data_IF_680222307152
#
_entry.id   IF_680222307152
#
_cell.length_a   1.000
_cell.length_b   1.000
_cell.length_c   1.000
_cell.angle_alpha   90.00
_cell.angle_beta   90.00
_cell.angle_gamma   90.00
#
_symmetry.space_group_name_H-M   'P 1'
#
loop_
_entity.id
_entity.type
_entity.pdbx_description
1 polymer ?
#
# COMPACT_ATOMS: atom_id res chain seq x y z
N UNK A 1 5.52 26.81 35.03
CA UNK A 1 5.74 26.67 33.61
C UNK A 1 5.57 25.45 33.05
N UNK A 2 5.11 24.93 31.99
CA UNK A 2 5.26 23.49 31.76
C UNK A 2 6.52 23.99 30.86
N UNK A 3 7.37 22.70 30.64
CA UNK A 3 8.54 22.37 29.76
C UNK A 3 7.48 22.10 28.42
N UNK A 4 7.89 22.63 27.70
CA UNK A 4 7.48 22.26 26.26
C UNK A 4 8.71 21.28 25.52
N UNK A 5 8.53 20.21 25.28
CA UNK A 5 9.58 19.27 24.72
C UNK A 5 9.96 20.17 23.14
N UNK A 6 10.76 20.31 23.23
CA UNK A 6 11.43 21.02 21.58
C UNK A 6 11.79 19.42 21.18
N UNK A 7 11.36 19.20 20.65
CA UNK A 7 11.79 18.14 19.47
C UNK A 7 12.05 19.01 18.44
N UNK A 8 13.64 18.71 17.24
CA UNK A 8 13.60 19.80 16.84
C UNK A 8 13.28 19.33 15.19
N UNK A 9 12.29 20.01 14.89
CA UNK A 9 11.94 20.17 13.54
C UNK A 9 12.74 20.63 12.48
N UNK A 10 13.42 19.08 12.31
CA UNK A 10 14.31 19.23 10.92
C UNK A 10 13.25 19.89 10.03
N UNK A 11 13.37 20.78 9.23
CA UNK A 11 12.63 21.55 7.91
C UNK A 11 14.13 20.72 6.98
N UNK A 12 13.53 20.09 6.03
CA UNK A 12 14.01 18.99 5.20
C UNK A 12 13.78 20.49 3.74
N UNK A 13 14.98 20.76 3.35
CA UNK A 13 14.90 21.78 2.05
C UNK A 13 14.59 20.53 0.86
N UNK A 14 13.62 21.34 -0.17
CA UNK A 14 13.47 21.37 -1.38
C UNK A 14 13.93 20.25 -2.21
N UNK A 15 15.67 20.34 -2.10
CA UNK A 15 16.50 19.00 -2.70
C UNK A 15 16.70 17.86 -1.47
N UNK A 16 15.91 17.69 -1.01
CA UNK A 16 15.65 16.09 -0.38
C UNK A 16 14.69 15.39 -0.21
N UNK A 17 14.21 15.80 -1.23
CA UNK A 17 12.66 14.99 -1.73
C UNK A 17 12.71 14.39 -3.32
N UNK A 18 14.17 14.74 -3.69
CA UNK A 18 14.49 13.90 -4.95
C UNK A 18 15.11 12.88 -4.64
N UNK A 19 13.97 11.97 -5.32
CA UNK A 19 14.87 10.56 -5.60
C UNK A 19 15.72 10.44 -6.65
N UNK A 20 17.11 9.44 -6.16
CA UNK A 20 18.42 9.59 -6.94
C UNK A 20 17.83 9.73 -8.29
N UNK A 21 18.35 10.02 -9.16
CA UNK A 21 18.56 10.25 -10.58
C UNK A 21 19.24 8.81 -11.17
N UNK A 22 18.87 7.61 -11.21
CA UNK A 22 19.04 6.22 -11.48
C UNK A 22 18.21 6.12 -12.19
N UNK A 23 18.26 4.88 -13.68
CA UNK A 23 17.43 3.99 -14.08
C UNK A 23 16.79 3.15 -13.64
N UNK A 24 16.90 3.16 -12.43
CA UNK A 24 15.57 2.30 -11.71
C UNK A 24 15.53 2.82 -10.36
N UNK A 25 14.61 3.49 -10.55
CA UNK A 25 14.33 4.07 -8.19
C UNK A 25 14.32 3.70 -7.54
N UNK A 26 15.08 4.22 -6.84
CA UNK A 26 15.12 2.78 -5.11
C UNK A 26 14.08 2.82 -4.83
N UNK A 27 13.18 1.96 -4.34
CA UNK A 27 12.81 1.88 -2.71
C UNK A 27 12.43 2.69 -2.00
N UNK A 28 14.01 3.40 -1.25
CA UNK A 28 14.05 4.16 -0.61
C UNK A 28 15.51 4.24 -0.35
N UNK A 29 16.10 5.22 0.52
CA UNK A 29 17.59 5.44 0.28
C UNK A 29 18.15 6.24 1.68
N UNK A 30 19.05 6.16 2.18
CA UNK A 30 19.63 6.89 3.14
C UNK A 30 21.41 7.36 2.94
N UNK A 31 21.22 8.48 3.26
CA UNK A 31 22.59 9.37 2.84
C UNK A 31 23.61 8.78 3.71
N UNK A 32 25.10 8.22 3.35
CA UNK A 32 25.88 7.81 4.41
C UNK A 32 26.52 8.90 5.53
N UNK A 33 26.10 9.88 5.04
CA UNK A 33 26.04 11.16 6.38
C UNK A 33 25.28 10.67 7.50
N UNK A 34 24.21 9.97 7.26
CA UNK A 34 22.93 10.38 8.31
C UNK A 34 23.22 9.19 9.34
N UNK A 35 24.27 8.59 9.17
CA UNK A 35 24.98 7.97 11.16
C UNK A 35 24.98 8.54 11.95
N UNK A 36 25.67 9.84 11.62
CA UNK A 36 26.16 10.94 12.96
C UNK A 36 25.16 12.23 13.13
N UNK A 37 24.35 12.17 12.27
CA UNK A 37 23.38 13.97 12.34
C UNK A 37 22.56 13.79 14.13
N UNK A 38 22.48 12.32 14.23
CA UNK A 38 22.33 12.68 16.09
C UNK A 38 23.15 13.79 17.25
N UNK A 39 24.90 14.22 16.59
CA UNK A 39 25.79 14.61 16.88
C UNK A 39 26.37 15.60 16.05
N UNK A 40 26.01 17.23 16.32
CA UNK A 40 26.80 17.90 15.96
C UNK A 40 26.81 18.90 16.37
N UNK A 41 28.11 19.57 16.81
CA UNK A 41 28.61 20.97 17.39
C UNK A 41 29.49 20.96 16.24
N UNK A 42 29.92 20.79 15.01
CA UNK A 42 31.37 20.96 13.83
C UNK A 42 31.22 20.20 12.81
N UNK A 43 30.77 20.74 12.02
CA UNK A 43 31.17 20.43 10.61
C UNK A 43 32.40 19.88 10.00
N UNK A 44 32.88 18.61 10.23
CA UNK A 44 34.16 18.57 9.66
C UNK A 44 33.89 17.94 8.12
N UNK A 45 34.88 17.79 7.59
CA UNK A 45 35.03 17.00 6.26
C UNK A 45 34.95 15.80 6.48
N UNK A 46 34.56 14.72 6.77
CA UNK A 46 34.46 13.37 7.22
C UNK A 46 34.71 12.24 5.75
N UNK A 47 35.95 11.94 5.84
CA UNK A 47 35.91 10.84 4.71
C UNK A 47 36.01 9.30 5.68
N UNK A 48 34.63 9.34 5.02
CA UNK A 48 34.42 7.78 5.72
C UNK A 48 34.71 6.62 4.81
N UNK A 49 35.61 5.38 5.29
CA UNK A 49 36.03 4.56 5.04
C UNK A 49 34.98 3.31 5.13
N UNK A 50 34.60 3.30 6.08
CA UNK A 50 33.23 2.15 6.70
C UNK A 50 31.41 2.87 7.23
N UNK A 51 30.94 2.09 7.05
CA UNK A 51 29.98 2.53 8.47
C UNK A 51 28.96 1.26 7.70
N UNK A 52 27.88 1.38 9.06
CA UNK A 52 26.76 0.21 8.56
C UNK A 52 25.47 0.57 8.70
N UNK A 53 23.94 -0.01 8.46
CA UNK A 53 22.97 1.07 8.16
C UNK A 53 22.33 -0.47 8.42
N UNK A 54 21.21 -0.35 9.18
CA UNK A 54 19.61 -1.42 8.86
C UNK A 54 18.58 -0.88 8.63
N UNK A 55 18.37 -1.74 7.44
CA UNK A 55 17.52 -1.64 7.08
C UNK A 55 15.91 -2.49 7.20
N UNK A 56 14.53 -2.05 7.21
CA UNK A 56 13.56 -3.04 7.52
C UNK A 56 13.33 -3.09 5.98
N UNK A 57 12.94 -4.25 5.80
CA UNK A 57 13.04 -4.66 4.27
C UNK A 57 11.47 -5.72 4.06
N UNK A 58 10.58 -5.65 3.80
CA UNK A 58 9.41 -6.45 4.01
C UNK A 58 9.14 -7.14 2.00
N UNK A 59 8.91 -7.82 2.51
CA UNK A 59 8.01 -9.28 1.02
C UNK A 59 7.79 -8.55 -0.34
N UNK A 60 7.91 -8.28 -0.92
CA UNK A 60 7.90 -7.38 -2.49
C UNK A 60 7.35 -8.51 -3.38
N UNK A 61 7.30 -9.88 -3.44
CA UNK A 61 7.44 -10.86 -4.70
C UNK A 61 8.39 -10.43 -5.38
N UNK A 62 9.58 -9.88 -5.18
CA UNK A 62 10.71 -9.71 -6.25
C UNK A 62 12.15 -9.50 -5.35
N UNK A 63 13.34 -10.05 -5.75
CA UNK A 63 14.47 -10.06 -4.93
C UNK A 63 14.86 -8.61 -5.03
N UNK A 64 15.64 -8.38 -3.97
CA UNK A 64 16.34 -6.89 -3.75
C UNK A 64 17.77 -6.44 -3.81
N UNK A 65 18.11 -5.53 -3.94
CA UNK A 65 19.81 -5.33 -3.79
C UNK A 65 19.96 -4.15 -3.03
N UNK A 66 21.35 -3.78 -2.35
CA UNK A 66 21.83 -2.95 -1.63
C UNK A 66 22.73 -2.12 -2.69
N UNK A 67 23.02 -1.32 -3.00
CA UNK A 67 23.97 -0.48 -4.11
C UNK A 67 24.36 0.91 -3.06
N UNK A 68 25.61 1.14 -2.99
CA UNK A 68 26.09 2.38 -2.50
C UNK A 68 27.01 3.34 -4.12
N UNK A 69 26.38 4.47 -3.29
CA UNK A 69 26.41 5.37 -4.61
C UNK A 69 27.77 6.78 -4.00
N UNK A 70 27.97 7.41 -4.96
CA UNK A 70 28.75 8.66 -4.68
C UNK A 70 28.33 9.80 -5.94
N UNK A 71 28.03 11.15 -5.58
CA UNK A 71 27.96 11.80 -6.15
C UNK A 71 26.75 12.64 -6.15
N UNK A 72 26.03 12.36 -4.57
CA UNK A 72 24.52 12.90 -4.22
C UNK A 72 23.15 12.30 -5.43
N UNK A 73 22.06 12.58 -4.87
CA UNK A 73 20.89 12.22 -5.50
C UNK A 73 21.03 12.85 -7.23
N UNK A 74 21.60 13.90 -7.50
CA UNK A 74 21.69 14.53 -8.87
C UNK A 74 22.46 13.88 -9.61
N UNK A 75 23.61 13.25 -9.23
CA UNK A 75 24.51 12.71 -9.98
C UNK A 75 25.39 11.93 -10.03
N UNK A 76 24.40 10.44 -9.49
CA UNK A 76 24.90 9.41 -8.95
C UNK A 76 25.68 8.06 -9.50
N UNK A 77 26.78 7.97 -9.04
CA UNK A 77 27.65 6.75 -9.73
C UNK A 77 27.93 5.81 -8.71
N UNK A 78 27.44 4.78 -9.45
CA UNK A 78 27.47 3.43 -8.49
C UNK A 78 29.07 3.46 -8.40
N UNK A 79 29.09 3.02 -6.97
CA UNK A 79 30.41 2.63 -5.84
C UNK A 79 30.76 1.08 -6.28
N UNK A 80 29.05 0.20 -5.04
CA UNK A 80 29.50 -0.68 -4.92
C UNK A 80 27.73 -1.82 -5.19
N UNK A 81 27.52 -2.71 -5.44
CA UNK A 81 26.38 -3.43 -5.45
C UNK A 81 26.57 -4.55 -4.42
N UNK A 82 25.40 -5.34 -3.77
CA UNK A 82 25.14 -6.43 -3.18
C UNK A 82 24.64 -7.56 -4.04
N UNK A 83 25.32 -9.18 -3.63
CA UNK A 83 24.46 -9.77 -4.16
C UNK A 83 22.72 -9.53 -3.93
N UNK A 84 22.21 -10.44 -5.19
CA UNK A 84 20.66 -10.02 -4.81
C UNK A 84 20.19 -11.33 -3.62
N UNK A 85 19.23 -10.16 -2.98
CA UNK A 85 18.80 -11.19 -2.06
C UNK A 85 17.34 -11.28 -2.07
N UNK A 86 16.81 -12.19 -1.79
CA UNK A 86 15.34 -12.64 -1.96
C UNK A 86 14.62 -13.42 -0.03
N UNK A 87 13.29 -12.79 -0.48
CA UNK A 87 12.29 -13.60 0.63
C UNK A 87 11.95 -15.00 0.68
N UNK A 88 12.04 -15.58 1.74
CA UNK A 88 11.85 -17.02 2.02
C UNK A 88 9.99 -17.20 1.82
N UNK A 89 9.56 -16.52 1.88
CA UNK A 89 7.88 -16.02 1.91
C UNK A 89 7.44 -15.10 0.52
N UNK A 90 8.04 -14.94 -0.45
CA UNK A 90 8.41 -14.55 -1.70
C UNK A 90 6.98 -14.41 -2.79
N UNK A 91 6.46 -15.76 -2.39
CA UNK A 91 4.86 -16.29 -3.48
C UNK A 91 3.87 -15.87 -1.99
N UNK A 92 4.38 -15.97 -0.91
CA UNK A 92 2.72 -16.01 0.06
C UNK A 92 1.80 -14.70 -0.41
N UNK A 93 0.77 -14.87 -0.08
CA UNK A 93 -0.53 -13.95 -0.37
C UNK A 93 -0.03 -12.97 0.77
N UNK A 94 -0.30 -11.35 0.11
CA UNK A 94 0.07 -10.17 0.56
C UNK A 94 -1.51 -9.14 0.85
N UNK A 95 -1.05 -7.74 1.33
CA UNK A 95 -2.25 -7.07 1.11
C UNK A 95 -2.96 -7.46 1.54
N UNK A 96 -4.00 -7.93 1.66
CA UNK A 96 -5.08 -8.34 2.41
C UNK A 96 -5.95 -7.27 3.06
N UNK A 97 -7.22 -7.02 2.58
CA UNK A 97 -7.68 -6.34 2.81
C UNK A 97 -9.44 -6.26 2.52
N UNK A 98 -10.44 -5.63 3.12
CA UNK A 98 -11.43 -6.42 2.38
C UNK A 98 -12.66 -5.05 2.26
N UNK A 99 -13.36 -4.96 1.66
CA UNK A 99 -14.10 -4.18 0.92
C UNK A 99 -15.87 -4.64 1.06
N UNK A 100 -16.68 -3.41 1.45
CA UNK A 100 -17.96 -3.54 1.43
C UNK A 100 -18.38 -3.45 -0.21
N UNK A 101 -19.37 -4.36 -0.39
CA UNK A 101 -20.29 -4.35 -1.97
C UNK A 101 -21.43 -3.68 -2.14
N UNK A 102 -22.34 -3.59 -2.76
CA UNK A 102 -23.78 -3.06 -2.98
C UNK A 102 -24.38 -3.92 -2.00
N UNK A 103 -24.35 -5.30 -2.36
CA UNK A 103 -24.75 -6.14 -1.22
C UNK A 103 -24.38 -5.73 0.20
N UNK A 104 -25.16 -5.09 1.10
CA UNK A 104 -24.56 -4.62 2.54
C UNK A 104 -23.81 -6.15 3.02
N UNK A 105 -24.41 -7.92 2.77
CA UNK A 105 -24.64 -8.69 2.91
C UNK A 105 -23.27 -9.92 2.25
N UNK A 106 -22.49 -8.72 1.63
CA UNK A 106 -21.48 -9.80 0.68
C UNK A 106 -20.24 -8.99 0.71
N UNK A 107 -18.93 -9.09 1.03
CA UNK A 107 -17.67 -8.77 1.60
C UNK A 107 -17.06 -8.84 0.65
N UNK A 108 -16.49 -8.31 0.15
CA UNK A 108 -15.36 -8.36 -1.14
C UNK A 108 -13.68 -8.35 0.01
N UNK A 109 -13.29 -9.68 -0.66
CA UNK A 109 -11.74 -9.70 -0.21
C UNK A 109 -10.69 -9.87 -1.67
N UNK A 110 -9.74 -9.00 -1.01
CA UNK A 110 -8.64 -9.20 -2.06
C UNK A 110 -7.18 -8.93 -1.61
N UNK A 111 -6.21 -9.31 -2.35
CA UNK A 111 -5.12 -9.60 -2.16
C UNK A 111 -4.13 -9.56 -3.22
N UNK A 112 -2.87 -9.63 -2.92
CA UNK A 112 -1.97 -10.10 -4.29
C UNK A 112 -1.03 -10.79 -3.74
N UNK A 113 -0.48 -11.21 -4.83
CA UNK A 113 0.40 -12.59 -4.70
C UNK A 113 1.30 -12.78 -6.02
N UNK A 114 2.78 -13.22 -5.96
CA UNK A 114 3.71 -13.62 -7.13
C UNK A 114 3.37 -14.33 -8.72
N UNK A 115 1.85 -14.98 -8.54
CA UNK A 115 1.66 -15.81 -9.49
C UNK A 115 0.30 -15.49 -10.07
N UNK A 116 0.17 -15.73 -10.89
CA UNK A 116 -1.40 -15.73 -11.92
C UNK A 116 -1.88 -16.78 -11.60
N UNK A 117 -3.30 -16.70 -11.89
CA UNK A 117 -4.48 -17.81 -11.84
C UNK A 117 -4.13 -18.62 -13.12
N UNK A 118 -4.36 -20.01 -12.36
CA UNK A 118 -4.39 -21.27 -13.05
C UNK A 118 -5.25 -22.40 -12.80
N UNK A 119 -5.54 -23.31 -14.03
CA UNK A 119 -6.02 -24.78 -13.64
C UNK A 119 -5.53 -25.35 -12.67
N UNK A 120 -4.24 -25.03 -12.40
CA UNK A 120 -3.43 -25.86 -11.38
C UNK A 120 -3.19 -25.10 -9.60
N UNK A 121 -3.49 -23.83 -10.06
CA UNK A 121 -3.26 -23.15 -8.96
C UNK A 121 -4.15 -21.77 -9.46
N UNK A 122 -5.96 -21.96 -8.73
CA UNK A 122 -6.46 -21.19 -8.52
C UNK A 122 -6.50 -20.37 -7.14
N UNK A 123 -6.25 -19.15 -7.54
CA UNK A 123 -6.25 -18.36 -6.09
C UNK A 123 -7.86 -18.45 -5.42
N UNK A 124 -8.20 -18.86 -4.50
CA UNK A 124 -9.18 -18.52 -3.79
C UNK A 124 -8.84 -18.27 -2.13
N UNK A 125 -10.71 -17.62 -1.44
CA UNK A 125 -10.81 -17.03 -0.17
C UNK A 125 -11.35 -18.69 0.32
N UNK A 126 -11.18 -19.20 1.30
CA UNK A 126 -10.89 -20.10 2.27
C UNK A 126 -11.64 -19.44 3.65
N UNK A 127 -13.28 -19.76 3.70
CA UNK A 127 -14.25 -19.31 4.80
C UNK A 127 -14.85 -19.92 5.41
N UNK A 128 -15.72 -19.53 6.95
CA UNK A 128 -16.28 -19.85 7.48
C UNK A 128 -16.49 -19.10 8.69
N UNK A 129 -17.54 -19.31 9.72
CA UNK A 129 -18.55 -18.80 10.90
C UNK A 129 -17.42 -19.41 12.13
N UNK A 130 -16.61 -20.19 12.26
CA UNK A 130 -15.87 -21.13 13.05
C UNK A 130 -14.28 -21.27 12.65
N UNK A 131 -13.73 -20.30 14.00
CA UNK A 131 -12.29 -20.07 13.36
C UNK A 131 -11.50 -21.95 13.21
N UNK A 132 -10.16 -21.86 12.55
CA UNK A 132 -10.18 -22.86 12.15
C UNK A 132 -10.86 -24.11 11.65
N UNK A 133 -12.13 -23.61 10.83
CA UNK A 133 -13.13 -24.64 10.56
C UNK A 133 -13.65 -23.94 8.83
N UNK A 134 -12.83 -23.58 7.80
CA UNK A 134 -13.20 -23.14 6.65
C UNK A 134 -13.96 -23.80 5.94
N UNK A 135 -15.00 -24.23 6.12
CA UNK A 135 -15.97 -25.19 4.86
C UNK A 135 -15.84 -24.90 3.60
N UNK A 136 -15.96 -23.35 3.46
CA UNK A 136 -16.85 -22.61 1.97
C UNK A 136 -15.60 -21.97 1.40
N UNK A 137 -15.37 -22.42 -0.39
CA UNK A 137 -14.84 -21.29 -1.16
C UNK A 137 -14.91 -20.54 -1.61
N UNK A 138 -14.68 -19.44 -2.29
CA UNK A 138 -14.81 -19.22 -3.21
C UNK A 138 -13.75 -18.68 -4.08
N UNK A 139 -13.76 -18.65 -5.52
CA UNK A 139 -12.40 -18.17 -6.58
C UNK A 139 -12.44 -17.09 -6.63
N UNK A 140 -11.07 -16.53 -6.99
CA UNK A 140 -10.83 -15.41 -7.48
C UNK A 140 -10.97 -15.05 -9.05
N UNK A 141 -11.34 -13.48 -8.76
CA UNK A 141 -10.92 -13.28 -10.07
C UNK A 141 -9.56 -12.65 -10.01
N UNK A 142 -8.46 -13.09 -11.04
CA UNK A 142 -7.29 -12.25 -11.61
C UNK A 142 -7.11 -11.24 -12.66
N UNK A 143 -6.08 -10.52 -11.69
CA UNK A 143 -5.71 -9.13 -12.85
C UNK A 143 -4.30 -8.59 -12.42
N UNK A 144 -3.77 -7.77 -13.55
CA UNK A 144 -2.59 -7.36 -13.25
C UNK A 144 -2.60 -6.20 -14.36
N UNK A 145 -1.28 -5.65 -14.28
CA UNK A 145 -1.18 -4.42 -15.45
C UNK A 145 0.69 -4.09 -15.26
N UNK A 146 0.67 -3.71 -16.75
CA UNK A 146 2.10 -3.76 -17.09
C UNK A 146 2.68 -2.31 -17.26
N UNK A 147 4.18 -1.87 -17.51
CA UNK A 147 4.72 -0.64 -17.88
C UNK A 147 3.36 0.15 -19.08
N UNK A 148 2.57 -0.52 -20.29
CA UNK A 148 1.85 0.11 -21.46
C UNK A 148 0.49 0.36 -20.78
N UNK A 149 0.11 -0.08 -20.25
CA UNK A 149 -1.15 -0.30 -19.45
C UNK A 149 -1.56 1.39 -18.45
N UNK A 150 0.08 2.20 -18.37
CA UNK A 150 0.28 3.40 -17.50
C UNK A 150 0.51 4.30 -18.26
N UNK A 151 0.11 5.78 -18.35
CA UNK A 151 0.02 6.74 -18.98
C UNK A 151 1.26 7.82 -19.05
N UNK A 152 2.35 7.23 -18.59
CA UNK A 152 3.57 7.89 -18.74
C UNK A 152 4.83 7.93 -17.20
N UNK A 153 5.46 8.75 -17.55
CA UNK A 153 6.88 8.34 -16.44
C UNK A 153 6.19 9.67 -15.40
N UNK A 154 7.05 8.97 -14.10
CA UNK A 154 7.85 8.20 -13.91
C UNK A 154 7.13 6.27 -13.42
N UNK A 155 5.82 6.47 -13.52
CA UNK A 155 4.83 5.69 -13.30
C UNK A 155 5.45 4.33 -14.93
N UNK A 156 5.20 4.21 -15.94
CA UNK A 156 5.84 3.72 -17.16
C UNK A 156 7.35 3.23 -17.35
N UNK A 157 8.23 3.94 -16.53
CA UNK A 157 9.56 3.73 -16.73
C UNK A 157 10.27 3.22 -15.57
N UNK A 158 10.82 4.56 -15.04
CA UNK A 158 12.12 4.82 -14.00
C UNK A 158 11.40 4.37 -12.00
N UNK A 159 10.37 4.62 -12.37
CA UNK A 159 9.36 4.65 -10.83
C UNK A 159 8.67 2.98 -11.22
N UNK A 160 8.57 2.04 -12.27
CA UNK A 160 7.45 1.14 -12.41
C UNK A 160 8.03 0.05 -11.70
N UNK A 161 7.29 -1.02 -10.92
CA UNK A 161 7.65 -2.18 -10.53
C UNK A 161 6.51 -3.00 -10.79
N UNK A 162 6.85 -4.15 -10.75
CA UNK A 162 6.06 -5.27 -10.83
C UNK A 162 5.00 -5.86 -9.99
N UNK A 163 3.90 -5.51 -10.32
CA UNK A 163 3.16 -5.30 -9.05
C UNK A 163 2.13 -6.54 -8.50
N UNK A 164 2.74 -7.87 -9.09
CA UNK A 164 2.51 -9.06 -9.05
C UNK A 164 1.01 -9.02 -9.57
N UNK A 165 0.06 -9.89 -8.89
CA UNK A 165 -1.41 -10.52 -9.43
C UNK A 165 -2.19 -9.82 -8.54
N UNK A 166 -3.12 -9.53 -8.93
CA UNK A 166 -4.34 -8.98 -7.90
C UNK A 166 -5.32 -9.69 -8.02
N UNK A 167 -5.99 -10.01 -6.72
CA UNK A 167 -6.99 -11.27 -6.58
C UNK A 167 -8.54 -10.71 -6.15
N UNK A 168 -9.21 -11.19 -6.54
CA UNK A 168 -10.45 -10.96 -5.66
C UNK A 168 -11.37 -11.75 -5.60
N UNK A 169 -11.75 -12.07 -4.31
CA UNK A 169 -13.26 -12.78 -4.38
C UNK A 169 -14.79 -12.15 -3.24
N UNK A 170 -15.33 -12.49 -3.54
CA UNK A 170 -16.88 -12.46 -2.43
C UNK A 170 -16.86 -13.73 -1.32
N UNK A 171 -17.23 -13.06 -0.25
CA UNK A 171 -18.04 -13.83 0.59
C UNK A 171 -19.54 -13.09 0.76
N UNK A 172 -20.42 -14.06 -0.37
CA UNK A 172 -21.14 -14.01 -0.12
C UNK A 172 -22.28 -14.72 0.82
N UNK A 173 -23.43 -14.14 1.67
CA UNK A 173 -24.10 -15.10 2.28
C UNK A 173 -23.63 -14.61 4.00
N UNK A 174 -22.86 -13.93 4.13
CA UNK A 174 -21.87 -13.68 5.33
C UNK A 174 -22.82 -13.71 6.67
N UNK A 175 -22.87 -14.58 7.37
CA UNK A 175 -24.13 -14.45 8.72
C UNK A 175 -24.55 -13.28 8.78
N UNK A 176 -25.75 -12.75 8.75
CA UNK A 176 -26.51 -12.04 9.54
C UNK A 176 -26.16 -11.80 10.65
N UNK A 177 -26.76 -10.50 11.15
CA UNK A 177 -26.84 -10.19 12.75
C UNK A 177 -25.17 -10.24 13.46
N UNK A 178 -23.99 -9.56 12.66
CA UNK A 178 -23.13 -9.41 12.93
C UNK A 178 -22.09 -10.04 13.39
N UNK A 179 -22.37 -11.37 13.00
CA UNK A 179 -21.18 -12.88 13.82
C UNK A 179 -20.12 -12.30 13.11
N UNK A 180 -19.50 -13.19 13.51
CA UNK A 180 -17.55 -13.50 13.44
C UNK A 180 -17.68 -14.25 11.60
N UNK A 181 -16.75 -13.62 10.87
CA UNK A 181 -16.51 -14.70 9.31
C UNK A 181 -14.97 -14.73 9.99
N UNK A 182 -14.46 -15.92 9.52
CA UNK A 182 -12.88 -16.39 9.44
C UNK A 182 -12.94 -16.46 7.94
N UNK A 183 -11.81 -16.04 7.37
CA UNK A 183 -11.32 -16.34 6.28
C UNK A 183 -10.02 -16.53 6.35
N UNK A 184 -9.27 -17.20 4.83
CA UNK A 184 -7.94 -16.88 4.49
C UNK A 184 -7.49 -17.04 3.16
N UNK A 185 -6.69 -16.68 2.28
CA UNK A 185 -6.54 -16.44 0.68
C UNK A 185 -5.32 -16.85 0.73
N UNK A 186 -5.14 -17.15 -1.01
CA UNK A 186 -4.27 -18.25 -1.41
C UNK A 186 -4.31 -19.11 -2.58
N UNK A 187 -3.54 -20.27 -2.79
CA UNK A 187 -3.34 -21.00 -3.57
C UNK A 187 -2.80 -21.97 -3.35
N UNK A 188 -2.08 -23.45 -4.19
CA UNK A 188 -1.86 -24.51 -3.94
C UNK A 188 -0.34 -23.66 -4.67
N UNK A 189 0.12 -22.54 -5.14
CA UNK A 189 1.38 -21.63 -6.00
C UNK A 189 1.94 -20.98 -5.39
N UNK A 190 0.88 -19.95 -4.56
CA UNK A 190 0.88 -19.03 -3.74
C UNK A 190 1.08 -19.61 -2.10
N UNK A 191 0.69 -20.34 -2.06
CA UNK A 191 0.63 -21.20 -0.32
C UNK A 191 -0.63 -20.43 0.49
N UNK A 192 -0.80 -20.36 1.75
CA UNK A 192 -2.18 -19.49 2.33
C UNK A 192 -1.52 -18.55 3.54
N UNK A 193 -2.43 -17.50 3.59
CA UNK A 193 -2.19 -16.74 4.36
C UNK A 193 -2.55 -17.60 5.58
N UNK A 194 -2.04 -16.72 6.35
CA UNK A 194 -2.69 -16.59 8.08
C UNK A 194 -4.07 -16.56 8.08
N UNK A 195 -5.07 -16.60 8.99
CA UNK A 195 -6.56 -16.49 8.54
C UNK A 195 -6.61 -15.59 9.66
N UNK A 196 -7.57 -14.54 9.05
CA UNK A 196 -8.15 -13.06 9.92
C UNK A 196 -9.30 -13.55 9.85
N UNK A 197 -10.26 -12.29 10.45
CA UNK A 197 -12.04 -12.37 10.83
C UNK A 197 -12.46 -10.61 10.74
N UNK A 198 -13.43 -10.63 10.31
CA UNK A 198 -14.17 -9.05 10.08
C UNK A 198 -15.75 -9.97 10.89
N UNK A 199 -16.41 -8.41 11.16
CA UNK A 199 -17.49 -8.54 11.91
C UNK A 199 -18.82 -8.71 10.56
N UNK A 200 -19.35 -9.65 10.09
CA UNK A 200 -20.53 -9.68 9.48
C UNK A 200 -21.06 -8.44 9.23
N UNK A 201 -22.36 -7.64 8.55
CA UNK A 201 -23.57 -6.76 8.57
C UNK A 201 -24.66 -6.97 9.71
N UNK A 202 -24.90 -6.26 10.51
CA UNK A 202 -25.69 -6.47 11.53
C UNK A 202 -26.79 -5.44 11.30
N UNK A 203 -28.09 -6.09 10.12
CA UNK A 203 -29.44 -5.25 9.89
C UNK A 203 -30.18 -4.41 11.33
N UNK A 204 -29.98 -5.22 12.58
CA UNK A 204 -30.41 -4.58 13.55
C UNK A 204 -29.10 -3.47 14.23
N UNK A 205 -28.17 -2.93 13.97
CA UNK A 205 -27.37 -2.19 14.42
C UNK A 205 -27.76 -0.92 14.06
N UNK A 206 -28.30 -0.15 15.20
CA UNK A 206 -28.66 1.46 14.73
C UNK A 206 -27.35 2.35 15.03
N UNK A 207 -26.25 2.24 14.88
CA UNK A 207 -25.14 3.21 14.71
C UNK A 207 -23.84 2.51 13.92
N UNK A 208 -23.23 3.46 13.37
CA UNK A 208 -21.88 2.98 12.49
C UNK A 208 -21.40 3.98 13.01
N UNK A 209 -19.70 3.61 13.09
CA UNK A 209 -18.85 4.64 13.21
C UNK A 209 -17.89 4.29 11.86
N UNK A 210 -17.17 5.76 11.53
CA UNK A 210 -16.34 4.95 10.40
C UNK A 210 -14.93 6.26 10.82
N UNK A 211 -13.83 5.67 10.43
CA UNK A 211 -12.54 6.19 10.67
C UNK A 211 -12.81 7.02 9.25
N UNK A 212 -12.00 8.29 8.84
CA UNK A 212 -11.91 9.32 8.13
C UNK A 212 -10.17 9.64 8.07
N UNK A 213 -9.67 9.65 7.17
CA UNK A 213 -8.48 9.61 6.69
C UNK A 213 -8.65 10.08 5.30
N UNK A 214 -7.49 11.12 5.37
CA UNK A 214 -7.42 11.42 3.42
C UNK A 214 -5.69 11.94 3.75
N UNK A 215 -4.95 11.96 2.38
CA UNK A 215 -3.70 12.50 2.56
C UNK A 215 -2.67 11.58 3.48
N UNK A 216 -2.66 10.28 3.66
CA UNK A 216 -1.93 9.52 4.91
C UNK A 216 -0.80 9.09 4.39
N UNK A 217 -0.55 8.84 2.91
CA UNK A 217 0.78 8.21 2.26
C UNK A 217 1.23 7.10 3.18
N UNK A 218 2.90 7.30 2.72
CA UNK A 218 3.65 6.19 3.35
C UNK A 218 4.47 7.15 4.79
N UNK A 219 5.42 6.22 5.43
CA UNK A 219 6.95 6.29 5.92
C UNK A 219 7.59 4.92 6.33
N UNK A 220 8.43 4.99 6.43
CA UNK A 220 9.36 3.93 6.80
C UNK A 220 10.45 4.21 8.23
N UNK A 221 9.99 2.98 8.97
CA UNK A 221 10.38 3.19 10.53
C UNK A 221 11.63 3.19 10.44
N UNK A 222 12.77 2.93 9.91
CA UNK A 222 14.00 2.65 9.96
C UNK A 222 14.62 4.29 9.12
N UNK A 223 13.97 5.25 9.58
CA UNK A 223 13.84 6.55 8.89
C UNK A 223 14.61 6.57 7.72
N UNK A 224 14.62 5.28 6.34
CA UNK A 224 15.17 5.64 4.91
C UNK A 224 14.21 6.93 4.58
N UNK A 225 15.03 7.68 3.60
CA UNK A 225 14.66 8.26 2.69
C UNK A 225 13.40 7.94 1.50
N UNK A 226 12.19 8.36 1.02
CA UNK A 226 11.62 7.98 -0.01
C UNK A 226 11.25 9.38 -1.07
N UNK A 227 10.82 8.88 -1.77
CA UNK A 227 9.69 10.00 -2.48
C UNK A 227 8.58 10.62 -1.87
N UNK A 228 8.43 11.87 -1.81
CA UNK A 228 7.31 12.44 -1.03
C UNK A 228 7.01 11.48 -0.15
N UNK A 229 7.53 12.33 1.75
CA UNK A 229 7.52 11.80 2.90
C UNK A 229 6.46 12.46 3.28
N UNK A 230 5.95 11.35 4.08
CA UNK A 230 4.73 11.59 4.59
C UNK A 230 4.84 10.84 5.71
N UNK A 231 5.55 11.96 7.26
CA UNK A 231 6.31 11.34 8.25
C UNK A 231 5.45 11.14 9.20
N UNK A 232 4.02 11.51 9.40
CA UNK A 232 3.37 11.02 9.91
C UNK A 232 1.96 9.89 9.54
N UNK A 233 2.31 9.09 8.11
CA UNK A 233 1.74 8.21 7.92
C UNK A 233 1.13 6.80 8.83
N UNK A 234 2.36 6.70 9.54
CA UNK A 234 2.62 5.90 10.79
C UNK A 234 1.70 6.06 11.34
N UNK A 235 1.85 7.17 11.91
CA UNK A 235 0.82 7.57 13.25
C UNK A 235 -0.30 7.45 12.91
N UNK A 236 -0.88 8.22 12.09
CA UNK A 236 -2.60 8.28 11.33
C UNK A 236 -2.72 6.67 11.17
N UNK A 237 -1.76 5.82 10.84
CA UNK A 237 -2.09 4.36 10.50
C UNK A 237 -2.56 3.05 11.74
N UNK A 238 -1.51 3.54 12.73
CA UNK A 238 -1.34 3.04 14.31
C UNK A 238 -2.89 3.10 14.67
N UNK A 239 -3.22 4.42 15.04
CA UNK A 239 -4.58 5.33 15.21
C UNK A 239 -5.51 5.00 14.93
N UNK A 240 -5.58 4.65 13.72
CA UNK A 240 -6.60 3.63 12.69
C UNK A 240 -6.83 2.45 13.15
N UNK A 241 -5.84 1.73 13.33
CA UNK A 241 -5.48 0.45 14.01
C UNK A 241 -6.28 0.20 15.63
N UNK A 242 -5.87 0.76 16.13
CA UNK A 242 -6.29 0.98 17.60
C UNK A 242 -8.29 1.51 17.73
N UNK A 243 -8.19 2.05 16.98
CA UNK A 243 -9.69 2.45 17.13
C UNK A 243 -10.70 1.41 15.65
N UNK A 244 -10.24 0.54 15.14
CA UNK A 244 -10.75 -0.24 14.31
C UNK A 244 -11.20 -1.51 14.85
N UNK A 245 -9.66 -1.69 15.16
CA UNK A 245 -9.50 -3.60 15.94
C UNK A 245 -9.79 -3.27 17.34
N UNK A 246 -10.63 -2.38 17.85
CA UNK A 246 -10.83 -2.42 19.40
C UNK A 246 -11.41 -3.72 19.97
N UNK A 247 -11.31 -3.93 20.63
CA UNK A 247 -12.42 -5.10 21.66
C UNK A 247 -13.14 -4.45 22.35
N UNK A 248 -13.19 -3.38 22.52
CA UNK A 248 -14.81 -2.15 23.29
C UNK A 248 -15.61 -1.98 22.11
N UNK A 249 -16.35 -3.14 21.55
CA UNK A 249 -17.81 -2.44 20.58
C UNK A 249 -18.46 -0.88 20.92
N UNK A 250 -18.12 -0.44 22.15
CA UNK A 250 -18.69 0.67 21.58
C UNK A 250 -18.06 2.08 21.29
N UNK A 251 -16.53 1.76 21.18
CA UNK A 251 -15.65 2.58 20.41
C UNK A 251 -15.02 2.27 19.14
N UNK A 252 -15.01 0.98 19.21
CA UNK A 252 -14.54 0.29 17.97
C UNK A 252 -15.51 1.22 16.73
N UNK A 253 -14.29 1.35 15.59
CA UNK A 253 -15.23 1.69 14.62
C UNK A 253 -15.68 0.19 13.36
N UNK A 254 -16.49 0.60 12.73
CA UNK A 254 -16.98 -0.31 11.30
C UNK A 254 -16.60 -0.22 10.20
N UNK A 255 -16.12 0.55 9.79
CA UNK A 255 -15.22 0.96 9.02
C UNK A 255 -14.33 1.93 8.60
N UNK A 256 -13.51 1.96 7.55
CA UNK A 256 -12.30 3.00 6.99
C UNK A 256 -12.94 3.84 5.61
N UNK A 257 -12.75 4.88 5.84
CA UNK A 257 -13.06 5.89 4.55
C UNK A 257 -11.57 6.37 4.22
N UNK A 258 -10.69 6.26 3.37
CA UNK A 258 -9.70 6.91 2.93
C UNK A 258 -10.07 7.86 1.65
N UNK A 259 -10.08 9.52 2.20
CA UNK A 259 -10.60 10.10 1.34
C UNK A 259 -9.49 10.64 0.21
N UNK A 260 -8.80 10.06 -0.87
CA UNK A 260 -8.27 10.24 -1.57
C UNK A 260 -6.82 10.13 -1.42
N UNK A 261 -6.02 10.96 -2.19
CA UNK A 261 -4.38 10.97 -2.18
C UNK A 261 -3.38 9.66 -0.60
N UNK A 262 -4.11 8.51 -1.56
CA UNK A 262 -3.84 7.29 -0.66
C UNK A 262 -2.24 7.32 -0.25
N UNK A 263 -1.31 6.91 -1.23
CA UNK A 263 -0.36 6.52 -1.11
C UNK A 263 1.02 7.49 -0.92
N UNK A 264 0.89 8.89 -2.22
CA UNK A 264 1.34 9.35 -2.98
C UNK A 264 2.08 8.59 -3.74
N UNK A 265 2.32 7.56 -4.38
CA UNK A 265 3.26 7.06 -5.31
C UNK A 265 3.36 7.63 -6.12
N UNK A 266 2.41 8.48 -7.15
CA UNK A 266 2.90 9.51 -8.18
C UNK A 266 3.70 8.90 -9.02
N UNK A 267 3.84 7.85 -9.85
CA UNK A 267 4.67 6.86 -10.58
C UNK A 267 5.81 6.03 -9.78
N UNK A 268 5.99 6.57 -8.60
CA UNK A 268 7.19 5.47 -7.84
C UNK A 268 6.19 4.49 -7.07
N UNK A 269 6.07 3.08 -8.17
CA UNK A 269 5.14 2.09 -7.73
C UNK A 269 5.06 0.84 -6.27
N UNK A 270 6.75 1.58 -6.11
CA UNK A 270 6.59 0.15 -5.25
C UNK A 270 6.54 1.42 -3.45
N UNK A 271 5.84 2.36 -3.74
CA UNK A 271 5.14 3.13 -2.48
C UNK A 271 3.92 1.94 -2.10
N UNK A 272 3.06 1.87 -3.51
CA UNK A 272 2.06 1.09 -2.99
C UNK A 272 2.32 -0.12 -2.42
N UNK A 273 3.33 -1.06 -2.44
CA UNK A 273 3.51 -2.37 -1.60
C UNK A 273 3.81 -1.61 -0.21
N UNK A 274 4.44 -0.57 0.09
CA UNK A 274 4.63 -0.19 1.36
C UNK A 274 3.17 0.03 1.80
N UNK A 275 2.20 0.99 1.13
CA UNK A 275 0.99 1.88 1.64
C UNK A 275 0.21 0.44 2.27
N UNK A 276 0.39 -0.66 1.27
CA UNK A 276 -0.53 -1.48 1.78
C UNK A 276 -0.16 -2.67 2.77
N UNK A 277 1.18 -2.70 3.19
CA UNK A 277 1.67 -3.38 4.42
C UNK A 277 1.30 -2.41 5.74
N UNK A 278 1.63 -1.27 5.57
CA UNK A 278 0.93 -0.47 6.55
C UNK A 278 -0.69 -0.52 6.89
N UNK A 279 -1.27 -0.70 6.03
CA UNK A 279 -2.61 -0.77 6.20
C UNK A 279 -3.26 -1.98 6.27
N UNK A 280 -2.71 -3.24 5.96
CA UNK A 280 -3.11 -4.54 6.17
C UNK A 280 -3.25 -5.03 7.55
N UNK A 281 -3.00 -4.37 8.46
CA UNK A 281 -3.60 -5.04 9.97
C UNK A 281 -5.14 -4.40 10.22
N UNK A 282 -4.88 -3.65 9.77
CA UNK A 282 -6.51 -3.12 9.84
C UNK A 282 -7.94 -3.35 8.44
N UNK A 283 -6.65 -2.88 8.04
CA UNK A 283 -7.74 -3.43 6.02
C UNK A 283 -8.20 -5.07 5.51
N UNK A 284 -7.87 -6.13 6.50
CA UNK A 284 -7.52 -7.26 6.74
C UNK A 284 -9.03 -7.93 7.02
N UNK A 285 -9.42 -7.08 8.18
CA UNK A 285 -10.26 -7.25 9.75
C UNK A 285 -11.64 -6.24 9.60
N UNK A 286 -11.26 -5.19 9.07
CA UNK A 286 -12.10 -3.93 8.61
C UNK A 286 -12.30 -3.37 7.18
N UNK A 287 -13.86 -3.22 7.02
CA UNK A 287 -13.49 -3.02 5.52
C UNK A 287 -12.60 -1.29 5.21
N UNK A 288 -11.75 -1.25 3.89
CA UNK A 288 -10.89 -0.33 3.64
C UNK A 288 -11.63 0.44 2.28
N UNK A 289 -12.37 1.14 2.27
CA UNK A 289 -13.05 2.05 1.78
C UNK A 289 -12.45 3.41 0.81
N UNK A 290 -12.12 3.28 -0.04
CA UNK A 290 -11.17 4.44 -0.98
C UNK A 290 -12.00 5.39 -2.09
N UNK A 291 -11.64 6.91 -1.91
CA UNK A 291 -11.86 6.94 -3.42
C UNK A 291 -10.75 7.67 -3.58
N UNK A 292 -10.30 7.86 -5.30
CA UNK A 292 -9.42 8.60 -5.72
C UNK A 292 -9.14 10.34 -5.77
N UNK A 293 -7.66 10.44 -5.48
CA UNK A 293 -7.54 12.02 -5.52
C UNK A 293 -6.68 12.40 -6.38
N UNK A 294 -6.39 13.43 -6.51
CA UNK A 294 -5.46 13.90 -7.80
C UNK A 294 -4.32 13.11 -8.14
N UNK A 295 -3.69 12.77 -6.45
CA UNK A 295 -2.06 11.58 -7.26
C UNK A 295 -2.67 10.15 -7.42
N UNK A 296 -4.20 9.65 -7.56
CA UNK A 296 -4.36 8.71 -8.15
C UNK A 296 -4.42 8.91 -9.47
N UNK A 297 -5.14 10.10 -10.19
CA UNK A 297 -5.99 9.91 -11.14
C UNK A 297 -5.43 10.93 -12.23
N UNK A 298 -4.75 11.97 -11.77
CA UNK A 298 -4.65 13.24 -12.86
C UNK A 298 -3.00 13.14 -13.61
N UNK A 299 -3.91 13.15 -14.75
CA UNK A 299 -2.34 13.11 -15.91
C UNK A 299 -3.66 13.48 -17.56
N UNK A 300 -2.67 13.88 -18.43
CA UNK A 300 -3.26 14.71 -19.19
C UNK A 300 -3.29 13.70 -20.35
N UNK A 301 -4.91 13.97 -21.31
CA UNK A 301 -5.56 12.78 -22.51
C UNK A 301 -5.60 11.45 -21.40
N UNK A 302 -5.86 11.54 -20.68
CA UNK A 302 -5.90 9.89 -19.72
C UNK A 302 -8.00 9.92 -19.60
N UNK A 303 -9.03 11.09 -19.90
CA UNK A 303 -10.08 10.87 -19.87
C UNK A 303 -10.59 11.82 -18.58
N UNK A 304 -9.83 12.68 -18.16
CA UNK A 304 -10.26 13.75 -17.24
C UNK A 304 -10.29 15.18 -18.06
N UNK A 305 -11.14 15.80 -17.55
CA UNK A 305 -11.66 17.30 -18.37
C UNK A 305 -11.78 18.53 -17.56
N UNK A 306 -11.77 19.49 -18.10
CA UNK A 306 -11.79 20.30 -17.47
C UNK A 306 -10.66 21.44 -16.65
N UNK A 307 -10.43 21.91 -15.58
CA UNK A 307 -9.54 22.38 -14.82
C UNK A 307 -8.23 21.21 -14.37
N UNK A 308 -8.89 19.82 -14.58
CA UNK A 308 -7.59 19.41 -14.47
C UNK A 308 -7.16 18.33 -15.31
N UNK A 309 -7.85 18.52 -16.52
CA UNK A 309 -7.21 17.91 -18.03
C UNK A 309 -5.68 17.87 -18.21
N UNK A 310 -4.54 19.14 -17.97
CA UNK A 310 -3.45 19.08 -17.60
C UNK A 310 -2.90 18.65 -16.73
N UNK A 311 -3.30 18.04 -15.69
CA UNK A 311 -2.52 18.08 -14.09
C UNK A 311 -1.82 16.73 -14.53
N UNK A 312 -0.65 16.86 -13.80
CA UNK A 312 -0.02 15.50 -14.11
C UNK A 312 0.27 14.99 -12.56
N UNK A 313 -0.17 15.19 -11.47
CA UNK A 313 -0.01 14.60 -10.05
C UNK A 313 0.25 12.98 -9.87
N UNK A 314 -0.51 12.08 -10.75
CA UNK A 314 -0.58 11.03 -10.48
C UNK A 314 0.95 10.47 -11.13
N UNK A 315 1.52 11.13 -11.71
CA UNK A 315 3.12 10.92 -12.39
C UNK A 315 3.15 9.63 -13.12
N UNK A 316 1.93 9.24 -13.90
CA UNK A 316 1.49 8.80 -14.76
C UNK A 316 1.01 7.65 -14.49
N UNK A 317 0.35 7.35 -13.40
CA UNK A 317 -0.37 6.06 -12.61
C UNK A 317 -1.62 6.37 -13.15
N UNK A 318 -2.35 7.63 -13.56
CA UNK A 318 -3.80 7.97 -14.21
C UNK A 318 -5.15 7.09 -13.86
N UNK A 319 -4.66 6.55 -12.57
CA UNK A 319 -5.48 5.34 -12.01
C UNK A 319 -5.65 3.78 -11.43
N UNK A 320 -4.53 3.55 -12.97
CA UNK A 320 -4.96 2.26 -13.18
C UNK A 320 -4.06 1.35 -11.63
N UNK A 321 -2.92 1.85 -10.69
CA UNK A 321 -2.54 1.10 -9.58
C UNK A 321 -3.71 1.26 -8.52
N UNK A 322 -4.87 1.81 -8.62
CA UNK A 322 -5.60 2.45 -7.82
C UNK A 322 -6.69 1.60 -7.79
N UNK A 323 -7.61 1.08 -9.03
CA UNK A 323 -8.62 0.81 -9.11
C UNK A 323 -7.79 -1.13 -8.86
N UNK A 324 -7.33 -1.30 -9.21
CA UNK A 324 -6.69 -2.98 -9.74
C UNK A 324 -6.75 -3.12 -8.04
N UNK A 325 -6.06 -1.98 -7.29
CA UNK A 325 -5.95 -2.25 -5.66
C UNK A 325 -7.14 -2.25 -4.93
N UNK A 326 -8.17 -1.25 -5.06
CA UNK A 326 -9.20 -1.11 -4.62
C UNK A 326 -10.44 -1.34 -5.64
N UNK A 327 -11.09 -2.24 -5.05
CA UNK A 327 -12.37 -2.18 -6.23
C UNK A 327 -13.26 -2.32 -5.52
N UNK A 328 -13.53 -0.70 -5.28
CA UNK A 328 -14.81 0.51 -4.90
C UNK A 328 -16.29 -0.40 -5.57
N UNK A 329 -17.42 -0.16 -4.22
CA UNK A 329 -18.93 -0.53 -5.04
C UNK A 329 -19.14 0.65 -6.29
N UNK A 330 -19.20 0.56 -7.21
CA UNK A 330 -19.91 0.79 -8.61
C UNK A 330 -21.23 0.95 -8.32
N UNK A 331 -21.44 2.01 -8.91
CA UNK A 331 -23.45 1.20 -9.63
C UNK A 331 -23.38 0.76 -10.38
N UNK A 332 -24.53 0.11 -10.78
CA UNK A 332 -24.21 -0.88 -12.09
C UNK A 332 -24.71 -0.31 -13.35
N UNK A 333 -23.56 0.19 -14.07
CA UNK A 333 -24.09 0.95 -15.19
C UNK A 333 -22.84 1.91 -15.69
N UNK A 334 -22.24 1.79 -14.85
CA UNK A 334 -20.60 2.57 -15.01
C UNK A 334 -19.70 2.08 -15.32
N UNK A 335 -19.25 1.02 -15.62
CA UNK A 335 -18.86 0.36 -15.97
C UNK A 335 -18.61 0.58 -17.83
N UNK A 336 -17.32 1.54 -17.93
CA UNK A 336 -16.42 1.52 -19.18
C UNK A 336 -17.64 2.40 -20.29
N UNK A 337 -17.73 3.78 -20.14
CA UNK A 337 -18.47 4.36 -21.71
C UNK A 337 -16.91 5.68 -21.98
N UNK A 338 -16.14 5.76 -21.57
CA UNK A 338 -15.13 6.48 -21.65
C UNK A 338 -13.82 6.05 -21.96
N UNK A 339 -13.67 4.61 -22.17
CA UNK A 339 -12.68 4.13 -22.44
C UNK A 339 -12.52 4.05 -24.21
N UNK A 340 -12.43 4.63 -25.67
CA UNK A 340 -12.52 5.03 -26.79
C UNK A 340 -12.15 5.23 -26.69
#
# INVERSE_FOLDING_TARGET
SPLEPKHPVYEFTHSEWAIPLTSTAPWKWIPCIFSELQNFTTRKEMSYSDGSFNFTVTNRRQPFQYAIFSGGTLQPTLLAQSSALSFDDAETPMHRHIARTIDPRTMQVSWVSAQPSSSAAQPVVQWGTTSGNLTEATNAVTTTYNPDDLCGSPAQDVGFVDPGYFHTAEIGGSAEGGAEVFYRVGSEASGWSEQESYVAFDSHRNTTRALLTADMGITYEDHSLYHWQCPRALATATHMRLMGINQDSTIAADLALHLGDISYGTGYLNKWDRFMETIEPLASRMPYMTVKGNHERDWPNSGLEGAFADNKDSGGECGVPTDLRFTMPTAAGEVSQDEG
#
